data_IF_650145373674
#
_entry.id   IF_650145373674
#
_cell.length_a   1.000
_cell.length_b   1.000
_cell.length_c   1.000
_cell.angle_alpha   90.00
_cell.angle_beta   90.00
_cell.angle_gamma   90.00
#
_symmetry.space_group_name_H-M   'P 1'
#
loop_
_entity.id
_entity.type
_entity.pdbx_description
1 polymer ?
#
# COMPACT_ATOMS: atom_id res chain seq x y z
N UNK A 1 -27.78 -11.38 -0.21
CA UNK A 1 -27.26 -9.76 -0.62
C UNK A 1 -26.14 -11.31 -1.94
N UNK A 2 -27.05 -10.78 -3.09
CA UNK A 2 -26.33 -11.61 -4.65
C UNK A 2 -24.96 -11.07 -4.66
N UNK A 3 -23.96 -11.86 -4.08
CA UNK A 3 -22.34 -11.45 -4.86
C UNK A 3 -22.13 -12.41 -5.51
N UNK A 4 -21.91 -12.71 -6.88
CA UNK A 4 -21.29 -12.59 -7.91
C UNK A 4 -19.70 -13.25 -8.41
N UNK A 5 -19.45 -14.01 -7.99
CA UNK A 5 -17.85 -14.25 -7.94
C UNK A 5 -17.08 -14.41 -8.76
N UNK A 6 -18.05 -14.76 -9.76
CA UNK A 6 -17.81 -15.07 -11.23
C UNK A 6 -17.35 -13.84 -11.78
N UNK A 7 -18.38 -13.13 -12.05
CA UNK A 7 -18.27 -11.61 -12.62
C UNK A 7 -17.00 -10.37 -11.87
N UNK A 8 -16.84 -10.83 -10.59
CA UNK A 8 -15.57 -9.95 -9.80
C UNK A 8 -14.62 -10.75 -10.90
N UNK A 9 -14.27 -12.33 -10.53
CA UNK A 9 -13.46 -12.40 -11.58
C UNK A 9 -13.48 -12.53 -12.92
N UNK A 10 -13.85 -12.40 -13.44
CA UNK A 10 -14.06 -11.73 -15.11
C UNK A 10 -13.44 -9.97 -15.33
N UNK A 11 -13.63 -9.45 -14.58
CA UNK A 11 -13.31 -7.99 -13.96
C UNK A 11 -11.72 -8.09 -13.24
N UNK A 12 -11.26 -9.27 -12.42
CA UNK A 12 -10.18 -9.23 -12.30
C UNK A 12 -8.95 -9.68 -13.25
N UNK A 13 -9.31 -10.55 -14.19
CA UNK A 13 -8.32 -11.45 -15.09
C UNK A 13 -8.59 -10.16 -16.39
N UNK A 14 -9.97 -9.17 -16.75
CA UNK A 14 -9.64 -8.28 -17.78
C UNK A 14 -8.25 -7.00 -17.31
N UNK A 15 -7.86 -7.01 -16.53
CA UNK A 15 -7.31 -6.11 -16.10
C UNK A 15 -5.47 -6.37 -16.51
N UNK A 16 -5.14 -6.97 -16.22
CA UNK A 16 -3.73 -7.82 -16.55
C UNK A 16 -3.58 -8.21 -18.05
N UNK A 17 -5.16 -8.60 -18.57
CA UNK A 17 -4.99 -8.96 -20.50
C UNK A 17 -5.43 -7.62 -21.07
N UNK A 18 -5.51 -6.65 -20.93
CA UNK A 18 -6.49 -5.66 -21.77
C UNK A 18 -5.32 -4.42 -21.09
N UNK A 19 -5.13 -3.99 -19.83
CA UNK A 19 -4.32 -3.04 -19.35
C UNK A 19 -2.55 -3.08 -19.20
N UNK A 20 -2.01 -2.02 -19.90
CA UNK A 20 -0.47 -1.93 -19.59
C UNK A 20 0.10 -1.02 -18.85
N UNK A 21 0.88 -0.98 -17.90
CA UNK A 21 1.39 0.50 -17.36
C UNK A 21 1.94 1.29 -18.50
N UNK A 22 2.21 2.78 -18.38
CA UNK A 22 1.85 3.59 -19.49
C UNK A 22 3.37 4.12 -19.14
N UNK A 23 4.57 4.15 -17.73
CA UNK A 23 5.36 5.00 -17.47
C UNK A 23 5.74 4.73 -16.44
N UNK A 24 7.24 5.09 -16.19
CA UNK A 24 8.47 4.38 -15.75
C UNK A 24 9.18 3.00 -16.26
N UNK A 25 9.79 2.21 -14.92
CA UNK A 25 10.33 1.30 -15.12
C UNK A 25 9.15 0.32 -15.71
N UNK A 26 7.88 0.43 -15.08
CA UNK A 26 6.70 -0.66 -15.71
C UNK A 26 6.17 -0.35 -17.08
N UNK A 27 6.38 0.43 -17.54
CA UNK A 27 5.89 0.88 -18.87
C UNK A 27 5.73 -0.42 -20.08
N UNK A 28 4.66 -0.51 -20.25
CA UNK A 28 4.76 -1.93 -21.39
C UNK A 28 4.76 -3.34 -20.32
N UNK A 29 4.62 -3.45 -19.08
CA UNK A 29 4.30 -4.18 -18.42
C UNK A 29 2.36 -4.41 -18.00
N UNK A 30 2.13 -5.59 -17.92
CA UNK A 30 0.47 -5.99 -17.74
C UNK A 30 0.38 -5.40 -16.23
N UNK A 31 -0.74 -4.72 -16.36
CA UNK A 31 -1.09 -4.27 -15.54
C UNK A 31 -1.98 -5.31 -13.95
N UNK A 32 -1.00 -6.18 -13.29
CA UNK A 32 -1.62 -7.31 -12.31
C UNK A 32 -1.83 -6.13 -11.20
N UNK A 33 -3.53 -6.46 -10.89
CA UNK A 33 -4.04 -5.80 -9.68
C UNK A 33 -2.98 -6.47 -8.05
N UNK A 34 -2.61 -5.26 -7.31
CA UNK A 34 -2.30 -5.77 -6.02
C UNK A 34 -3.23 -6.22 -5.67
N UNK A 35 -2.71 -7.43 -4.09
CA UNK A 35 -3.81 -8.04 -3.48
C UNK A 35 -4.65 -7.30 -2.78
N UNK A 36 -4.91 -6.25 -2.14
CA UNK A 36 -5.35 -4.73 -1.82
C UNK A 36 -6.23 -4.24 -2.95
N UNK A 37 -5.58 -4.05 -3.79
CA UNK A 37 -6.73 -3.70 -5.22
C UNK A 37 -8.10 -4.99 -5.25
N UNK A 38 -7.18 -5.95 -5.68
CA UNK A 38 -8.19 -7.05 -5.30
C UNK A 38 -9.54 -7.07 -4.06
N UNK A 39 -9.57 -6.69 -2.83
CA UNK A 39 -10.40 -6.52 -1.91
C UNK A 39 -11.66 -5.56 -2.13
N UNK A 40 -11.01 -4.47 -3.10
CA UNK A 40 -11.54 -3.08 -3.42
C UNK A 40 -12.24 -3.71 -4.66
N UNK A 41 -12.15 -3.87 -5.87
CA UNK A 41 -12.84 -4.46 -7.03
C UNK A 41 -13.28 -5.48 -7.23
N UNK A 42 -13.02 -6.30 -6.24
CA UNK A 42 -14.12 -7.53 -6.62
C UNK A 42 -15.53 -7.39 -5.55
N UNK A 43 -15.66 -6.36 -4.79
CA UNK A 43 -17.05 -6.13 -4.00
C UNK A 43 -17.60 -5.12 -4.99
N UNK A 44 -16.56 -4.35 -5.65
CA UNK A 44 -17.42 -3.13 -6.33
C UNK A 44 -18.08 -3.89 -7.74
N UNK A 45 -17.26 -4.89 -8.37
CA UNK A 45 -18.26 -5.62 -9.72
C UNK A 45 -18.59 -6.66 -8.74
N UNK A 46 -18.74 -7.42 -7.97
CA UNK A 46 -19.57 -8.35 -7.59
C UNK A 46 -20.72 -8.67 -6.96
N UNK A 47 -20.73 -7.42 -6.45
CA UNK A 47 -22.13 -6.68 -5.74
C UNK A 47 -23.45 -6.50 -6.90
N UNK A 48 -24.31 -6.94 -6.63
CA UNK A 48 -25.60 -7.19 -7.99
C UNK A 48 -26.61 -6.67 -7.36
N UNK A 49 -27.43 -5.88 -7.89
CA UNK A 49 -28.69 -5.55 -7.62
C UNK A 49 -29.68 -6.75 -7.76
N UNK A 50 -30.43 -6.73 -6.51
CA UNK A 50 -31.38 -8.07 -6.52
C UNK A 50 -32.33 -7.68 -7.80
N UNK A 51 -32.51 -9.39 -8.48
CA UNK A 51 -33.04 -9.44 -9.63
C UNK A 51 -32.58 -8.79 -10.64
N UNK A 52 -31.46 -8.57 -10.45
CA UNK A 52 -30.98 -7.83 -12.29
C UNK A 52 -30.40 -9.07 -12.71
N UNK A 53 -29.82 -9.95 -12.08
CA UNK A 53 -29.50 -11.41 -13.18
C UNK A 53 -30.54 -11.83 -14.15
N UNK A 54 -31.88 -11.69 -13.80
CA UNK A 54 -32.97 -12.25 -14.62
C UNK A 54 -33.05 -11.54 -16.25
N UNK A 55 -33.09 -9.89 -15.74
CA UNK A 55 -32.73 -9.01 -16.83
C UNK A 55 -31.42 -9.18 -17.96
N UNK A 56 -30.27 -9.34 -17.00
CA UNK A 56 -29.03 -9.51 -17.84
C UNK A 56 -28.44 -10.58 -17.06
N UNK A 57 -27.97 -11.32 -18.14
CA UNK A 57 -26.96 -12.81 -17.79
C UNK A 57 -26.22 -12.57 -16.39
N UNK A 58 -25.60 -11.08 -16.95
CA UNK A 58 -24.38 -11.20 -15.84
C UNK A 58 -24.48 -10.20 -14.31
N UNK A 59 -26.27 -9.53 -14.53
CA UNK A 59 -26.67 -8.87 -13.90
C UNK A 59 -26.28 -6.89 -13.72
N UNK A 60 -26.97 -6.49 -12.95
CA UNK A 60 -26.11 -4.52 -13.13
C UNK A 60 -25.65 -5.02 -11.43
N UNK A 61 -24.47 -4.17 -11.78
CA UNK A 61 -23.86 -3.53 -10.64
C UNK A 61 -24.09 -2.76 -9.60
N UNK A 62 -24.54 -3.00 -8.35
CA UNK A 62 -25.02 -2.60 -6.94
C UNK A 62 -24.63 -0.89 -6.58
N UNK A 63 -23.14 -0.95 -7.02
CA UNK A 63 -22.20 0.08 -6.80
C UNK A 63 -21.63 1.02 -8.21
N UNK A 64 -21.66 1.92 -8.57
CA UNK A 64 -21.19 2.29 -9.47
C UNK A 64 -20.02 3.49 -9.74
N UNK A 65 -19.85 4.21 -8.00
CA UNK A 65 -18.85 4.52 -7.77
C UNK A 65 -18.10 4.36 -6.54
N UNK A 66 -16.58 3.78 -6.29
CA UNK A 66 -16.01 4.12 -5.49
C UNK A 66 -14.77 5.59 -5.04
N UNK A 67 -15.09 5.68 -3.72
CA UNK A 67 -13.72 6.93 -3.42
C UNK A 67 -12.78 6.00 -2.47
N UNK A 68 -11.37 6.06 -3.03
CA UNK A 68 -10.39 5.97 -2.69
C UNK A 68 -9.17 6.66 -2.48
N UNK A 69 -8.98 7.14 -0.88
CA UNK A 69 -7.56 7.66 -0.68
C UNK A 69 -6.44 7.05 -0.41
N UNK A 70 -5.37 7.36 -1.65
CA UNK A 70 -4.21 6.56 -1.03
C UNK A 70 -3.10 7.73 -0.98
N UNK A 71 -2.43 7.35 0.08
CA UNK A 71 -1.26 8.58 0.37
C UNK A 71 -0.19 8.49 -0.77
N UNK A 72 0.61 9.74 -0.96
CA UNK A 72 1.79 9.44 -1.86
C UNK A 72 2.50 9.16 -1.01
N UNK A 73 4.04 7.96 -1.51
CA UNK A 73 5.04 7.84 -0.42
C UNK A 73 4.93 7.09 -0.05
N UNK A 74 3.87 5.78 -0.09
CA UNK A 74 4.13 4.69 0.98
C UNK A 74 4.49 3.65 0.91
N UNK A 75 4.69 2.41 1.66
CA UNK A 75 5.30 1.35 1.67
C UNK A 75 6.83 0.86 1.38
N UNK A 76 7.52 2.14 2.27
CA UNK A 76 9.22 2.45 2.39
C UNK A 76 9.50 2.15 3.63
N UNK A 77 10.49 1.00 4.16
CA UNK A 77 11.13 0.43 5.43
C UNK A 77 12.03 1.05 5.80
N UNK A 78 12.21 0.72 7.03
CA UNK A 78 13.80 0.68 7.54
C UNK A 78 14.00 -1.22 8.18
N UNK A 79 14.92 -1.45 8.74
CA UNK A 79 14.83 -2.78 8.84
C UNK A 79 14.09 -2.86 10.24
N UNK A 80 13.66 -3.91 11.13
CA UNK A 80 12.78 -3.55 11.80
C UNK A 80 13.36 -3.26 13.59
N UNK A 81 14.58 -3.63 13.78
CA UNK A 81 15.81 -2.68 14.91
C UNK A 81 16.29 -1.69 14.39
N UNK A 82 16.12 -0.83 13.46
CA UNK A 82 16.14 0.76 13.51
C UNK A 82 16.05 1.68 14.77
N UNK A 83 17.07 2.29 15.39
CA UNK A 83 16.74 2.88 16.27
C UNK A 83 15.63 3.98 16.09
N UNK A 84 14.57 4.25 16.82
CA UNK A 84 13.55 5.57 16.28
C UNK A 84 13.75 6.46 17.82
N UNK A 85 14.19 7.51 18.07
CA UNK A 85 13.81 8.50 19.36
C UNK A 85 12.44 8.81 19.56
N UNK A 86 12.28 8.41 20.64
CA UNK A 86 10.76 8.61 21.63
C UNK A 86 10.88 9.72 22.58
N UNK A 87 9.72 10.42 23.23
CA UNK A 87 9.69 11.33 23.99
C UNK A 87 10.09 10.68 25.54
N UNK A 88 10.13 9.57 25.52
CA UNK A 88 10.35 8.49 26.57
C UNK A 88 11.42 7.45 26.53
N UNK A 89 12.17 7.93 25.43
CA UNK A 89 13.65 7.24 24.96
C UNK A 89 13.80 6.99 23.89
N UNK A 90 13.98 5.68 23.61
CA UNK A 90 14.35 4.91 22.35
C UNK A 90 13.61 3.54 22.30
N UNK A 91 12.86 3.62 20.82
CA UNK A 91 11.85 2.41 20.52
C UNK A 91 12.71 1.88 19.04
N UNK A 92 12.95 0.74 18.82
CA UNK A 92 12.44 0.48 17.64
C UNK A 92 11.77 0.59 16.14
N UNK A 93 11.76 0.74 15.11
CA UNK A 93 10.88 1.34 14.19
C UNK A 93 9.85 0.12 14.23
N UNK A 94 9.95 -1.24 14.52
CA UNK A 94 8.98 -2.63 14.17
C UNK A 94 8.43 -2.73 16.17
N UNK A 95 8.69 -1.64 16.62
CA UNK A 95 7.91 -1.23 18.16
C UNK A 95 7.26 -0.12 18.00
N UNK A 96 7.11 0.54 17.07
CA UNK A 96 6.56 1.54 17.07
C UNK A 96 5.19 1.37 16.96
N UNK A 97 3.90 2.29 17.65
CA UNK A 97 2.59 1.92 17.36
C UNK A 97 2.01 3.57 17.12
N UNK A 98 0.65 3.63 16.19
CA UNK A 98 0.12 5.07 16.07
C UNK A 98 0.15 5.18 17.57
N UNK A 99 -0.03 6.62 17.64
CA UNK A 99 -0.13 7.71 18.47
C UNK A 99 1.25 7.55 19.59
N UNK A 100 2.32 6.51 19.26
CA UNK A 100 3.71 7.15 19.59
C UNK A 100 4.43 8.08 19.25
N UNK A 101 4.84 8.96 20.31
CA UNK A 101 5.28 10.30 19.76
C UNK A 101 6.74 10.59 19.67
N UNK A 102 7.45 11.04 18.84
CA UNK A 102 8.73 10.74 17.78
C UNK A 102 8.95 12.13 17.67
N UNK A 103 10.10 12.73 16.78
CA UNK A 103 10.65 13.94 16.67
C UNK A 103 10.48 14.18 15.07
N UNK A 104 10.44 15.26 14.19
CA UNK A 104 10.50 15.96 13.11
C UNK A 104 11.94 16.08 12.87
N UNK A 105 12.20 16.65 11.67
CA UNK A 105 13.75 17.17 11.47
C UNK A 105 13.80 18.52 12.06
N UNK A 106 12.94 19.02 12.86
CA UNK A 106 13.35 20.18 13.49
C UNK A 106 13.58 19.75 14.68
N UNK A 107 13.46 18.55 15.32
CA UNK A 107 13.55 18.26 16.99
C UNK A 107 11.92 18.35 17.56
N UNK A 108 10.96 18.93 16.90
CA UNK A 108 9.41 18.95 17.55
C UNK A 108 8.82 17.73 17.76
N UNK A 109 8.38 17.38 18.39
CA UNK A 109 7.14 15.87 18.44
C UNK A 109 5.90 16.20 17.74
N UNK A 110 5.98 14.87 16.96
CA UNK A 110 5.31 14.64 16.02
C UNK A 110 4.83 12.84 16.48
N UNK A 111 3.25 12.82 15.87
CA UNK A 111 2.30 11.58 16.20
C UNK A 111 2.35 10.80 15.12
N UNK A 112 2.90 9.39 15.63
CA UNK A 112 2.63 8.54 14.73
C UNK A 112 1.81 8.15 14.27
N UNK A 113 0.92 8.51 12.92
CA UNK A 113 -0.58 7.95 12.57
C UNK A 113 -1.33 6.84 12.40
N UNK A 114 -0.09 6.16 11.56
CA UNK A 114 -0.17 4.84 10.79
C UNK A 114 1.34 3.86 10.93
N UNK A 115 0.90 2.49 11.07
CA UNK A 115 2.32 1.25 10.96
C UNK A 115 1.66 0.53 9.54
N UNK A 116 2.44 0.27 8.96
CA UNK A 116 2.04 -1.01 8.14
C UNK A 116 2.75 -2.22 9.12
N UNK A 117 2.26 -3.45 8.60
CA UNK A 117 2.90 -4.95 8.51
C UNK A 117 4.35 -4.86 8.44
N UNK A 118 4.71 -6.09 9.14
CA UNK A 118 6.35 -6.31 8.48
C UNK A 118 6.48 -6.28 7.21
N UNK A 119 6.92 -6.16 6.52
CA UNK A 119 7.52 -6.32 4.93
C UNK A 119 8.44 -7.32 4.61
N UNK A 120 8.72 -8.48 4.24
CA UNK A 120 9.22 -9.54 4.46
C UNK A 120 9.94 -9.47 3.16
N UNK A 121 11.45 -10.11 2.62
CA UNK A 121 11.81 -10.32 1.22
C UNK A 121 11.65 -9.11 0.38
N UNK A 122 11.91 -7.49 1.38
CA UNK A 122 12.45 -6.61 0.34
C UNK A 122 14.08 -6.34 -0.24
N UNK A 123 14.08 -5.84 -1.00
CA UNK A 123 16.07 -5.35 -1.41
C UNK A 123 16.05 -4.09 -0.28
N UNK A 124 17.06 -4.35 0.43
CA UNK A 124 17.58 -3.53 1.42
C UNK A 124 19.24 -3.15 1.19
N UNK A 125 19.48 -2.20 1.51
CA UNK A 125 20.66 -1.44 1.45
C UNK A 125 21.36 -0.70 2.66
N UNK A 126 22.47 -1.06 2.97
CA UNK A 126 22.71 -0.10 4.59
C UNK A 126 23.72 1.24 3.58
N UNK A 127 23.39 2.03 4.25
CA UNK A 127 23.36 3.31 3.80
C UNK A 127 24.39 3.81 5.24
N UNK A 128 25.53 3.91 4.96
CA UNK A 128 26.69 4.69 6.15
C UNK A 128 26.67 6.25 5.92
N UNK A 129 27.12 6.82 6.99
CA UNK A 129 27.46 8.18 7.19
C UNK A 129 28.26 8.54 6.87
N UNK A 130 28.96 10.01 7.58
CA UNK A 130 30.20 10.51 7.71
C UNK A 130 30.55 9.95 9.14
N UNK A 131 29.57 10.14 9.94
CA UNK A 131 29.93 10.21 11.01
C UNK A 131 29.93 8.86 11.97
N UNK A 132 29.88 7.73 11.05
CA UNK A 132 30.17 6.23 11.20
C UNK A 132 28.78 6.05 11.26
N UNK A 133 27.76 6.13 11.44
CA UNK A 133 26.00 5.61 11.94
C UNK A 133 26.20 5.35 10.36
N UNK A 134 25.21 3.82 10.88
CA UNK A 134 24.37 3.25 9.49
C UNK A 134 22.86 3.09 9.53
N UNK A 135 22.47 2.86 8.79
CA UNK A 135 21.07 2.54 8.74
C UNK A 135 20.54 1.80 7.71
N UNK A 136 19.81 0.36 7.93
CA UNK A 136 19.39 -0.38 6.45
C UNK A 136 18.00 -0.01 6.22
N UNK A 137 17.90 0.46 5.06
CA UNK A 137 16.78 0.81 4.28
C UNK A 137 16.32 0.22 3.01
N UNK A 138 14.92 -0.45 2.51
CA UNK A 138 14.53 -1.07 1.60
C UNK A 138 14.76 0.18 0.33
N UNK A 139 14.57 -0.63 -1.08
CA UNK A 139 15.13 0.12 -2.23
C UNK A 139 14.17 1.77 -2.61
N UNK A 140 13.05 1.49 -1.83
CA UNK A 140 12.51 2.38 -2.32
C UNK A 140 12.45 3.73 -1.09
N UNK A 141 13.35 3.91 -0.30
CA UNK A 141 13.58 4.51 1.09
C UNK A 141 13.98 5.79 0.24
N UNK A 142 13.31 6.97 0.92
CA UNK A 142 13.67 8.14 -0.10
C UNK A 142 14.02 9.18 1.13
N UNK A 143 15.80 9.49 0.58
CA UNK A 143 16.68 10.12 1.75
C UNK A 143 15.92 11.78 0.98
N UNK A 144 16.19 12.81 2.21
CA UNK A 144 16.26 14.43 1.81
C UNK A 144 18.09 14.48 2.08
N UNK A 145 18.71 15.38 0.76
CA UNK A 145 19.99 15.44 0.64
C UNK A 145 19.78 16.85 0.10
N UNK A 146 21.14 17.99 0.32
CA UNK A 146 21.99 18.84 -0.09
C UNK A 146 22.12 18.85 -1.39
#
# INVERSE_FOLDING_TARGET
>A
MPYNEEVAQKVLKWFPRYLHHTKGEWAGKKFKLLPWQNKIIKPLFGMLKKGSIKQYKDGTRRYNTVYIEIPKKQGKALAIDTPIPTIDGWKTIGKLKPKDQIFDENGQICNVIAVTNIMYNRPCYRVGFNDKSEIIADENHLWVTE
#
